data_IF_960600237065
#
_entry.id   IF_960600237065
#
_cell.length_a   1.000
_cell.length_b   1.000
_cell.length_c   1.000
_cell.angle_alpha   90.00
_cell.angle_beta   90.00
_cell.angle_gamma   90.00
#
_symmetry.space_group_name_H-M   'P 1'
#
loop_
_entity.id
_entity.type
_entity.pdbx_description
1 polymer ?
#
# COMPACT_ATOMS: atom_id res chain seq x y z
N UNK A 1 9.89 -11.00 -2.61
CA UNK A 1 10.85 -9.66 -3.11
C UNK A 1 12.18 -9.75 -2.95
N UNK A 2 13.06 -8.95 -4.40
CA UNK A 2 14.07 -9.32 -4.08
C UNK A 2 14.41 -7.99 -3.58
N UNK A 3 15.76 -7.42 -3.53
CA UNK A 3 16.64 -6.64 -2.71
C UNK A 3 15.93 -5.15 -2.60
N UNK A 4 14.78 -4.63 -3.95
CA UNK A 4 13.89 -3.71 -3.80
C UNK A 4 12.73 -3.68 -3.09
N UNK A 5 12.48 -4.67 -2.66
CA UNK A 5 11.08 -4.93 -1.86
C UNK A 5 9.72 -4.37 -2.70
N UNK A 6 9.91 -4.83 -4.10
CA UNK A 6 8.52 -4.63 -4.96
C UNK A 6 8.30 -6.05 -5.44
N UNK A 7 7.80 -5.86 -6.03
CA UNK A 7 7.44 -7.35 -7.12
C UNK A 7 7.50 -6.82 -8.67
N UNK A 8 7.19 -5.18 -9.04
CA UNK A 8 6.93 -4.55 -10.25
C UNK A 8 5.63 -4.89 -10.66
N UNK A 9 4.88 -5.20 -9.95
CA UNK A 9 3.11 -5.63 -10.48
C UNK A 9 2.37 -4.70 -9.96
N UNK A 10 1.11 -4.69 -10.57
CA UNK A 10 0.66 -3.60 -10.70
C UNK A 10 -0.72 -4.25 -9.56
N UNK A 11 -1.17 -3.58 -8.60
CA UNK A 11 -2.06 -3.82 -7.05
C UNK A 11 -2.77 -2.61 -6.95
N UNK A 12 -4.53 -3.06 -6.43
CA UNK A 12 -5.45 -2.54 -6.08
C UNK A 12 -5.24 -2.89 -4.45
N UNK A 13 -4.62 -2.03 -3.62
CA UNK A 13 -4.40 -2.11 -2.19
C UNK A 13 -5.96 -1.79 -1.22
N UNK A 14 -6.82 -1.71 -1.74
CA UNK A 14 -7.80 -1.51 -1.31
C UNK A 14 -8.40 -0.24 -0.68
N UNK A 15 -7.37 0.72 -1.56
CA UNK A 15 -7.73 2.01 -0.27
C UNK A 15 -8.74 2.98 -0.83
N UNK A 16 -9.77 2.40 -2.12
CA UNK A 16 -10.66 3.57 -1.74
C UNK A 16 -11.51 2.58 -2.42
N UNK A 17 -13.12 2.50 -1.95
CA UNK A 17 -14.27 1.52 -2.12
C UNK A 17 -14.60 1.88 -3.95
N UNK A 18 -14.93 3.10 -4.39
CA UNK A 18 -14.86 3.76 -5.85
C UNK A 18 -13.41 3.71 -6.12
N UNK A 19 -12.61 3.11 -7.05
CA UNK A 19 -11.00 3.08 -6.68
C UNK A 19 -11.16 4.13 -8.46
N UNK A 20 -10.08 4.95 -8.70
CA UNK A 20 -9.40 5.83 -9.69
C UNK A 20 -9.25 4.60 -10.79
N UNK A 21 -9.02 5.13 -11.94
CA UNK A 21 -8.66 4.62 -12.87
C UNK A 21 -7.39 3.75 -13.17
N UNK A 22 -6.20 4.11 -12.52
CA UNK A 22 -5.00 3.80 -12.43
C UNK A 22 -4.61 3.31 -13.67
N UNK A 23 -4.19 1.71 -13.71
CA UNK A 23 -3.93 1.44 -14.58
C UNK A 23 -4.72 1.31 -15.78
N UNK A 24 -5.97 0.76 -15.95
CA UNK A 24 -7.04 0.88 -16.46
C UNK A 24 -7.29 2.17 -17.09
N UNK A 25 -6.56 3.38 -16.86
CA UNK A 25 -6.93 4.51 -17.98
C UNK A 25 -5.66 3.99 -19.55
N UNK A 26 -4.72 3.34 -18.93
CA UNK A 26 -4.08 2.77 -20.54
C UNK A 26 -4.49 1.89 -21.02
N UNK A 27 -4.92 0.70 -20.06
CA UNK A 27 -5.64 -0.56 -20.89
C UNK A 27 -6.84 -0.77 -20.95
N UNK A 28 -7.92 0.37 -20.95
CA UNK A 28 -9.15 0.46 -21.04
C UNK A 28 -9.95 -0.47 -20.55
N UNK A 29 -9.53 -1.38 -19.84
CA UNK A 29 -10.11 -2.55 -19.29
C UNK A 29 -10.97 -2.33 -17.86
N UNK A 30 -12.19 -2.72 -17.58
CA UNK A 30 -12.74 -1.88 -15.99
C UNK A 30 -12.05 -2.85 -14.74
N UNK A 31 -11.29 -4.07 -15.22
CA UNK A 31 -10.77 -4.94 -14.34
C UNK A 31 -9.39 -4.03 -13.83
N UNK A 32 -8.69 -3.59 -14.62
CA UNK A 32 -7.78 -2.63 -14.23
C UNK A 32 -8.09 -1.35 -13.15
N UNK A 33 -9.24 -1.05 -12.77
CA UNK A 33 -9.11 0.28 -11.78
C UNK A 33 -8.88 -0.16 -10.51
N UNK A 34 -8.16 1.16 -10.36
CA UNK A 34 -7.32 1.30 -8.69
C UNK A 34 -5.83 0.31 -8.68
N UNK A 35 -5.54 -0.04 -9.76
CA UNK A 35 -4.47 -1.01 -10.01
C UNK A 35 -3.26 -0.10 -10.09
N UNK A 36 -1.80 0.33 -9.29
CA UNK A 36 -1.07 1.15 -9.05
C UNK A 36 0.08 -0.12 -8.66
N UNK A 37 1.27 0.46 -9.69
CA UNK A 37 2.85 -0.40 -9.80
C UNK A 37 2.65 -0.46 -7.79
N UNK A 38 3.47 -2.06 -7.68
CA UNK A 38 3.94 -1.21 -6.15
C UNK A 38 4.99 -0.92 -6.41
N UNK A 39 5.77 0.39 -5.44
CA UNK A 39 6.80 1.28 -6.08
C UNK A 39 7.80 0.32 -4.48
N UNK A 40 8.95 0.81 -4.52
CA UNK A 40 9.82 0.10 -3.80
C UNK A 40 9.73 0.95 -2.41
N UNK A 41 10.39 -0.26 -1.25
CA UNK A 41 9.88 0.33 -0.02
C UNK A 41 11.43 1.04 0.67
N UNK A 42 12.90 0.51 -0.69
CA UNK A 42 14.02 1.30 -0.10
C UNK A 42 14.04 2.65 -0.19
N UNK A 43 14.48 3.41 1.10
CA UNK A 43 14.13 4.58 1.10
C UNK A 43 13.19 5.21 1.42
N UNK A 44 12.12 4.48 2.29
CA UNK A 44 10.97 4.68 2.23
C UNK A 44 10.04 6.14 3.11
N UNK A 45 11.58 6.06 4.14
CA UNK A 45 11.25 7.20 5.18
C UNK A 45 11.52 8.73 4.46
N UNK A 46 12.15 8.30 3.36
CA UNK A 46 11.94 9.99 2.93
C UNK A 46 11.56 10.32 1.47
N UNK A 47 10.58 9.76 1.81
CA UNK A 47 9.98 9.49 -0.24
C UNK A 47 8.27 9.81 0.54
N UNK A 48 7.75 10.43 1.61
CA UNK A 48 6.66 11.48 2.31
C UNK A 48 5.91 12.45 0.98
N UNK A 49 5.03 12.44 0.62
CA UNK A 49 3.68 12.01 1.17
C UNK A 49 3.66 10.49 0.63
N UNK A 50 2.93 9.80 0.78
CA UNK A 50 2.43 8.34 1.02
C UNK A 50 1.12 8.06 -0.04
N UNK A 51 1.27 6.63 -0.92
CA UNK A 51 0.28 6.19 -1.50
C UNK A 51 0.26 6.72 -2.78
N UNK A 52 -0.56 6.46 -3.81
CA UNK A 52 -0.21 6.84 -5.48
C UNK A 52 -0.82 8.29 -5.50
N UNK A 53 -1.86 8.66 -4.47
CA UNK A 53 -2.54 10.25 -4.45
C UNK A 53 -1.61 10.96 -3.43
N UNK A 54 -1.11 10.71 -2.50
CA UNK A 54 -0.20 11.20 -1.53
C UNK A 54 -0.93 11.76 -0.06
N UNK A 55 -1.86 10.84 0.30
CA UNK A 55 -3.05 11.06 0.99
C UNK A 55 -2.44 10.73 2.57
N UNK A 56 -1.31 10.01 2.75
CA UNK A 56 -0.71 10.04 3.85
C UNK A 56 0.60 11.14 4.10
N UNK A 57 0.36 11.54 5.16
CA UNK A 57 1.98 12.33 5.55
C UNK A 57 3.20 11.44 6.18
N UNK A 58 2.78 10.02 6.88
CA UNK A 58 3.56 9.69 8.06
C UNK A 58 3.37 7.88 7.48
N UNK A 59 4.67 7.53 8.11
CA UNK A 59 4.47 5.65 7.71
C UNK A 59 3.59 5.40 8.58
N UNK A 60 3.55 5.63 9.71
CA UNK A 60 2.24 5.59 10.91
C UNK A 60 0.96 5.18 10.31
N UNK A 61 0.07 6.66 9.79
CA UNK A 61 -1.18 6.35 9.09
C UNK A 61 -1.00 5.52 7.59
N UNK A 62 0.29 4.83 6.96
CA UNK A 62 0.12 3.76 5.95
C UNK A 62 -0.37 2.44 6.78
N UNK A 63 1.07 2.37 7.89
CA UNK A 63 0.77 1.19 8.78
C UNK A 63 -0.91 1.21 9.40
N UNK A 64 -1.62 1.98 9.65
CA UNK A 64 -2.62 2.21 10.12
C UNK A 64 -3.59 2.37 9.27
N UNK A 65 -3.92 2.82 8.54
CA UNK A 65 -4.62 2.09 6.64
C UNK A 65 -4.71 0.43 6.86
N UNK A 66 -3.29 -0.02 6.49
CA UNK A 66 -3.42 -1.55 6.31
C UNK A 66 -4.17 -2.03 7.74
N UNK A 67 -3.98 -1.64 8.67
CA UNK A 67 -4.27 -1.92 9.96
C UNK A 67 -6.05 -2.15 10.09
N UNK A 68 -6.62 -0.91 9.71
CA UNK A 68 -8.04 -0.93 9.70
C UNK A 68 -9.14 0.25 8.64
N UNK A 69 -8.13 0.52 7.77
CA UNK A 69 -8.91 1.42 6.75
C UNK A 69 -8.94 0.37 5.59
N UNK A 70 -8.92 -0.24 5.65
CA UNK A 70 -9.31 -1.50 4.08
C UNK A 70 -10.63 -0.95 3.84
N UNK A 71 -10.57 -0.89 2.31
CA UNK A 71 -12.11 -0.60 1.89
C UNK A 71 -13.10 -1.75 0.52
N UNK A 72 -13.82 -2.01 0.79
CA UNK A 72 -14.26 -3.11 -0.07
C UNK A 72 -14.16 -2.09 -1.70
N UNK A 73 -13.23 -2.85 -2.36
CA UNK A 73 -13.46 -2.71 -3.71
C UNK A 73 -13.48 -3.55 -4.64
N UNK A 74 -14.54 -3.59 -6.18
CA UNK A 74 -14.46 -4.35 -6.76
C UNK A 74 -13.34 -4.98 -7.03
N UNK A 75 -12.41 -4.21 -7.79
CA UNK A 75 -10.94 -5.06 -8.39
C UNK A 75 -10.35 -4.68 -7.17
N UNK A 76 -10.00 -5.32 -5.94
CA UNK A 76 -9.00 -5.32 -4.81
C UNK A 76 -8.71 -6.66 -5.34
N UNK A 77 -7.11 -6.67 -4.66
CA UNK A 77 -6.33 -7.82 -5.24
C UNK A 77 -6.45 -8.83 -4.43
N UNK A 78 -6.36 -9.90 -4.69
CA UNK A 78 -6.63 -11.44 -3.67
C UNK A 78 -5.80 -11.04 -2.47
N UNK A 79 -4.50 -10.44 -2.95
CA UNK A 79 -3.50 -10.19 -1.93
C UNK A 79 -3.98 -9.76 -0.55
N UNK A 80 -5.17 -9.11 -1.01
CA UNK A 80 -5.58 -8.56 0.38
C UNK A 80 -6.31 -8.93 1.02
N UNK A 81 -6.13 -10.05 1.85
CA UNK A 81 -6.35 -11.19 2.51
C UNK A 81 -6.89 -10.64 3.94
N UNK A 82 -6.57 -9.11 4.47
CA UNK A 82 -7.25 -9.10 5.43
C UNK A 82 -8.53 -7.88 5.14
N UNK A 83 -8.56 -7.69 4.18
CA UNK A 83 -9.78 -6.85 3.32
C UNK A 83 -11.56 -7.22 4.26
N UNK A 84 -11.94 -8.35 4.25
CA UNK A 84 -13.34 -9.21 4.70
C UNK A 84 -13.63 -8.85 6.11
N UNK A 85 -12.15 -8.27 6.81
CA UNK A 85 -12.43 -7.73 8.60
C UNK A 85 -11.72 -6.42 8.52
N UNK A 86 -11.84 -5.61 6.89
CA UNK A 86 -11.18 -3.83 6.92
C UNK A 86 -9.90 -3.82 7.20
N UNK A 87 -9.02 -4.96 7.54
CA UNK A 87 -7.76 -4.29 7.53
C UNK A 87 -7.13 -5.45 8.65
N UNK A 88 -5.62 -5.76 8.74
CA UNK A 88 -5.24 -6.65 9.80
C UNK A 88 -5.58 -6.58 11.15
N UNK A 89 -5.38 -5.52 11.89
CA UNK A 89 -6.10 -5.30 13.09
C UNK A 89 -4.53 -5.25 13.99
N UNK A 90 -3.33 -4.47 13.55
CA UNK A 90 -2.16 -4.86 14.53
C UNK A 90 -2.14 -4.22 15.70
N UNK A 91 -1.71 -5.10 16.80
CA UNK A 91 -1.34 -4.39 18.19
C UNK A 91 -0.24 -2.94 17.86
N UNK A 92 -0.13 -2.44 18.68
CA UNK A 92 0.70 -1.67 18.84
C UNK A 92 1.92 -2.04 19.09
N UNK A 93 2.50 -2.73 19.26
CA UNK A 93 3.93 -3.18 18.91
C UNK A 93 4.47 -3.55 17.78
N UNK A 94 3.12 -4.32 17.44
CA UNK A 94 3.38 -4.79 15.20
C UNK A 94 3.33 -3.87 15.01
N UNK A 95 2.77 -2.28 14.93
CA UNK A 95 2.65 -1.50 14.16
C UNK A 95 4.14 -0.49 14.58
N UNK A 96 4.55 -0.64 16.05
CA UNK A 96 6.07 -0.01 16.04
C UNK A 96 6.92 -1.20 15.59
N UNK A 97 6.60 -2.37 15.70
CA UNK A 97 7.97 -3.08 14.87
C UNK A 97 7.86 -2.98 13.49
N UNK A 98 7.26 -2.62 12.94
CA UNK A 98 6.92 -2.59 11.27
C UNK A 98 7.07 -1.41 10.83
N UNK A 99 7.23 -0.48 11.79
CA UNK A 99 7.75 0.62 11.31
C UNK A 99 9.02 0.82 11.45
N UNK A 100 9.39 0.31 12.50
CA UNK A 100 10.92 0.35 13.00
C UNK A 100 11.66 -0.25 11.57
N UNK A 101 11.80 -1.67 11.48
CA UNK A 101 11.92 -2.66 9.99
C UNK A 101 11.59 -1.50 8.69
N UNK A 102 10.76 -1.02 8.76
CA UNK A 102 10.56 -0.11 7.59
C UNK A 102 11.70 1.04 7.49
N UNK A 103 11.83 1.45 8.49
CA UNK A 103 13.03 2.51 8.37
C UNK A 103 14.43 2.08 8.56
N UNK A 104 14.54 0.52 8.57
CA UNK A 104 15.82 -0.16 8.21
C UNK A 104 16.09 -0.35 6.88
N UNK A 105 15.08 0.07 6.30
CA UNK A 105 15.60 0.12 4.60
C UNK A 105 15.93 1.73 3.87
N UNK A 106 16.16 2.71 4.93
CA UNK A 106 16.68 3.78 4.72
C UNK A 106 18.64 3.80 4.46
N UNK A 107 18.91 3.98 2.92
CA UNK A 107 20.42 4.13 2.66
C UNK A 107 21.42 5.02 3.60
N UNK A 108 21.95 4.83 4.48
CA UNK A 108 22.94 5.45 5.25
C UNK A 108 24.16 6.54 4.50
N UNK A 109 24.44 6.32 3.41
CA UNK A 109 25.70 7.24 2.43
C UNK A 109 25.04 6.56 1.19
#
# INVERSE_FOLDING_TARGET
GGILFTDNEFHNNALDADPEAGQGAITGSPFDLGRFKTPTLRNIELTAPYMHDGRYATLEEVVDFYSEGLHTSPTADPLMKALPQGGKHFTAQEKSALIAFLKTLTDTS
#
